data_IF_303648348906
#
_entry.id   IF_303648348906
#
_cell.length_a   1.000
_cell.length_b   1.000
_cell.length_c   1.000
_cell.angle_alpha   90.00
_cell.angle_beta   90.00
_cell.angle_gamma   90.00
#
_symmetry.space_group_name_H-M   'P 1'
#
loop_
_entity.id
_entity.type
_entity.pdbx_description
1 polymer ?
#
# COMPACT_ATOMS: atom_id res chain seq x y z
N UNK A 1 4.93 7.51 12.70
CA UNK A 1 4.36 7.95 11.14
C UNK A 1 2.77 7.55 11.67
N UNK A 2 2.75 6.74 12.07
CA UNK A 2 0.95 5.96 12.88
C UNK A 2 0.54 6.85 13.47
N UNK A 3 0.84 7.30 14.53
CA UNK A 3 0.26 8.68 15.10
C UNK A 3 0.13 9.54 14.05
N UNK A 4 -1.26 10.52 14.16
CA UNK A 4 -1.62 11.41 13.34
C UNK A 4 -1.07 11.28 12.09
N UNK A 5 -0.71 10.24 10.98
CA UNK A 5 -0.53 9.81 9.75
C UNK A 5 -1.29 11.02 8.87
N UNK A 6 -2.57 11.42 9.08
CA UNK A 6 -3.05 12.31 7.89
C UNK A 6 -2.77 13.62 8.27
N UNK A 7 -1.77 13.95 9.70
CA UNK A 7 -1.76 15.82 9.86
C UNK A 7 -0.14 15.73 10.20
N UNK A 8 0.36 14.64 10.70
CA UNK A 8 2.49 14.60 10.90
C UNK A 8 2.86 14.85 9.28
N UNK A 9 3.76 15.26 9.36
CA UNK A 9 5.28 15.35 8.94
C UNK A 9 6.38 14.33 9.63
N UNK A 10 7.01 13.79 8.40
CA UNK A 10 7.89 13.10 8.83
C UNK A 10 9.71 13.83 7.78
N UNK A 11 10.07 14.81 8.86
CA UNK A 11 11.30 15.29 8.30
C UNK A 11 12.65 15.00 8.43
N UNK A 12 13.22 14.62 7.10
CA UNK A 12 14.59 13.77 7.12
C UNK A 12 15.23 14.78 6.46
N UNK A 13 16.79 14.45 6.28
CA UNK A 13 17.58 14.48 4.97
C UNK A 13 17.12 13.73 3.81
N UNK A 14 17.34 13.97 2.38
CA UNK A 14 17.35 12.79 1.71
C UNK A 14 17.78 11.75 1.87
N UNK A 15 19.63 12.09 2.19
CA UNK A 15 19.89 10.80 2.52
C UNK A 15 19.75 9.53 3.44
N UNK A 16 19.18 9.87 4.68
CA UNK A 16 17.44 9.13 5.28
C UNK A 16 16.62 8.53 4.79
N UNK A 17 16.15 9.45 3.84
CA UNK A 17 14.91 8.88 3.17
C UNK A 17 15.07 8.34 1.97
N UNK A 18 16.61 8.41 0.99
CA UNK A 18 16.85 7.33 0.25
C UNK A 18 17.41 5.82 0.68
N UNK A 19 17.87 5.64 1.94
CA UNK A 19 18.73 4.63 2.18
C UNK A 19 18.24 4.20 3.45
N UNK A 20 16.95 4.48 4.10
CA UNK A 20 16.42 3.66 5.34
C UNK A 20 14.67 3.65 5.14
N UNK A 21 14.16 4.83 4.08
CA UNK A 21 12.43 4.94 4.25
C UNK A 21 12.33 4.34 2.70
N UNK A 22 13.01 4.86 1.54
CA UNK A 22 12.82 4.17 0.40
C UNK A 22 13.34 3.09 -0.34
N UNK A 23 14.36 2.49 0.46
CA UNK A 23 14.97 1.53 0.29
C UNK A 23 14.75 0.04 -0.22
N UNK A 24 13.42 -0.30 0.77
CA UNK A 24 12.47 -1.32 0.73
C UNK A 24 11.26 -0.95 -0.62
N UNK A 25 11.13 -0.11 -1.04
CA UNK A 25 10.40 0.37 -2.04
C UNK A 25 11.24 0.14 -3.54
N UNK A 26 12.50 0.79 -3.07
CA UNK A 26 13.33 0.62 -4.20
C UNK A 26 13.44 -0.89 -4.94
N UNK A 27 13.89 -1.34 -3.69
CA UNK A 27 14.26 -2.90 -4.13
C UNK A 27 12.97 -3.81 -4.52
N UNK A 28 11.83 -3.34 -4.01
CA UNK A 28 10.61 -4.25 -4.92
C UNK A 28 10.38 -3.56 -6.15
N UNK A 29 10.31 -2.22 -6.18
CA UNK A 29 10.03 -2.10 -8.20
C UNK A 29 11.19 -2.41 -8.52
N UNK A 30 12.35 -2.28 -8.60
CA UNK A 30 13.26 -2.79 -9.76
C UNK A 30 13.99 -4.26 -9.46
N UNK A 31 13.26 -5.14 -8.14
CA UNK A 31 13.40 -6.22 -8.22
C UNK A 31 11.97 -7.14 -8.54
N UNK A 32 10.80 -6.74 -8.19
CA UNK A 32 9.16 -7.48 -7.91
C UNK A 32 8.91 -7.15 -9.07
N UNK A 33 8.82 -5.99 -9.94
CA UNK A 33 8.27 -5.12 -10.82
C UNK A 33 6.95 -5.12 -10.75
N UNK A 34 6.14 -4.51 -9.41
CA UNK A 34 4.79 -4.81 -9.50
C UNK A 34 4.18 -3.68 -10.34
N UNK A 35 2.61 -3.98 -10.21
CA UNK A 35 2.11 -3.60 -11.62
C UNK A 35 1.33 -2.05 -10.78
N UNK A 36 1.24 -1.98 -9.75
CA UNK A 36 0.52 -0.89 -8.76
C UNK A 36 1.49 -0.37 -7.38
N UNK A 37 1.52 0.56 -6.96
CA UNK A 37 1.74 1.22 -6.02
C UNK A 37 0.74 1.74 -5.15
N UNK A 38 0.52 1.75 -3.86
CA UNK A 38 0.01 2.46 -3.11
C UNK A 38 0.82 4.02 -2.76
N UNK A 39 -0.15 5.49 -2.40
CA UNK A 39 0.71 6.22 -1.90
C UNK A 39 0.04 6.30 -0.76
N UNK A 40 0.92 7.46 0.25
CA UNK A 40 0.79 7.13 1.84
C UNK A 40 -0.10 8.59 2.12
N UNK A 41 -0.75 8.41 3.37
CA UNK A 41 -1.42 9.52 4.24
C UNK A 41 -0.44 10.87 4.25
N UNK A 42 0.72 10.65 4.90
CA UNK A 42 1.77 11.14 5.58
C UNK A 42 2.14 12.22 4.59
N UNK A 43 3.03 13.31 5.53
CA UNK A 43 3.46 14.09 4.70
C UNK A 43 5.19 13.66 4.74
N UNK A 44 5.97 14.21 3.60
CA UNK A 44 7.34 14.53 4.04
C UNK A 44 7.91 15.52 3.83
N UNK A 45 9.06 16.05 4.73
CA UNK A 45 9.34 17.48 4.64
C UNK A 45 8.66 18.41 4.40
N UNK A 46 6.78 18.53 5.05
CA UNK A 46 6.02 19.09 4.72
C UNK A 46 5.00 18.87 4.20
N UNK A 47 5.10 18.25 2.71
CA UNK A 47 4.72 18.16 1.57
C UNK A 47 4.05 16.76 1.82
N UNK A 48 3.25 16.22 1.33
CA UNK A 48 2.13 15.12 1.36
C UNK A 48 2.80 14.30 0.08
N UNK A 49 2.52 13.37 0.16
CA UNK A 49 3.62 12.53 -0.88
C UNK A 49 2.59 12.24 -1.86
N UNK A 50 1.24 12.07 -1.92
CA UNK A 50 0.73 12.43 -3.25
C UNK A 50 0.73 13.03 -3.99
N UNK A 51 0.86 14.70 -3.47
CA UNK A 51 0.82 15.67 -3.70
C UNK A 51 2.27 16.16 -4.65
N UNK A 52 3.45 15.48 -4.25
CA UNK A 52 4.69 15.76 -4.52
C UNK A 52 5.48 14.83 -6.04
N UNK A 53 5.47 15.68 -7.03
CA UNK A 53 6.09 15.08 -7.90
C UNK A 53 7.53 14.19 -7.75
N UNK A 54 7.88 14.50 -7.12
CA UNK A 54 9.89 14.19 -6.85
C UNK A 54 9.68 13.17 -6.78
N UNK A 55 8.28 12.23 -5.57
CA UNK A 55 8.26 11.07 -5.17
C UNK A 55 7.56 10.14 -6.17
N UNK A 56 6.45 10.83 -6.85
CA UNK A 56 5.54 9.57 -7.59
C UNK A 56 6.06 9.77 -9.10
N UNK A 57 6.52 11.13 -9.50
CA UNK A 57 7.00 10.83 -11.04
C UNK A 57 8.64 10.47 -11.03
N UNK A 58 9.36 11.61 -10.74
CA UNK A 58 11.06 11.32 -10.37
C UNK A 58 11.75 10.42 -10.04
N UNK A 59 11.14 10.27 -8.84
CA UNK A 59 11.81 8.90 -8.00
C UNK A 59 11.39 7.61 -8.06
N UNK A 60 9.53 7.72 -8.47
CA UNK A 60 9.62 6.47 -8.89
C UNK A 60 9.15 5.76 -10.40
N UNK A 61 8.91 6.75 -10.94
CA UNK A 61 8.69 6.19 -12.62
C UNK A 61 10.35 6.77 -13.47
N UNK A 62 10.73 7.38 -13.06
CA UNK A 62 12.17 8.15 -13.88
C UNK A 62 13.21 7.41 -13.16
N UNK A 63 13.57 7.39 -11.67
CA UNK A 63 14.85 6.80 -11.70
C UNK A 63 14.60 5.21 -11.08
N UNK A 64 13.20 4.76 -10.64
CA UNK A 64 13.12 3.06 -10.16
C UNK A 64 12.55 2.65 -11.71
N UNK A 65 11.98 3.13 -12.78
CA UNK A 65 11.92 2.35 -13.85
C UNK A 65 9.94 2.09 -13.66
N UNK A 66 8.85 2.25 -12.49
CA UNK A 66 8.03 2.30 -12.63
C UNK A 66 7.12 2.53 -13.78
N UNK A 67 6.03 1.19 -14.20
CA UNK A 67 5.49 0.99 -15.43
C UNK A 67 3.82 0.68 -15.22
N UNK A 68 3.49 1.06 -14.20
CA UNK A 68 2.01 0.72 -13.18
C UNK A 68 1.92 1.91 -13.42
N UNK A 69 0.45 1.91 -12.60
CA UNK A 69 -0.16 2.68 -11.44
C UNK A 69 -0.33 3.22 -10.70
N UNK A 70 -0.41 4.38 -10.27
CA UNK A 70 -0.28 4.93 -8.62
C UNK A 70 -1.80 5.27 -7.71
N UNK A 71 -2.04 4.19 -7.24
CA UNK A 71 -3.03 4.57 -6.36
C UNK A 71 -3.28 5.40 -5.03
N UNK A 72 -4.00 5.97 -4.37
CA UNK A 72 -3.96 6.58 -3.02
C UNK A 72 -4.33 5.48 -1.68
N UNK A 73 -3.65 5.60 -1.13
CA UNK A 73 -4.52 5.11 0.16
C UNK A 73 -6.09 5.64 0.40
N UNK A 74 -6.92 4.86 1.47
CA UNK A 74 -8.40 5.80 1.43
C UNK A 74 -8.81 6.65 2.00
N UNK A 75 -8.84 7.38 1.27
CA UNK A 75 -9.20 9.16 1.41
C UNK A 75 -7.37 9.78 1.55
N UNK A 76 -6.89 9.23 0.81
CA UNK A 76 -5.06 10.14 1.12
C UNK A 76 -5.57 11.01 0.31
N UNK A 77 -5.96 11.94 -0.58
CA UNK A 77 -6.26 12.75 -1.84
C UNK A 77 -6.65 13.93 -0.94
N UNK A 78 -5.49 15.02 -0.72
CA UNK A 78 -5.64 16.23 -0.49
C UNK A 78 -6.01 16.92 -1.42
N UNK A 79 -5.77 17.22 -2.17
CA UNK A 79 -5.74 18.49 -3.74
C UNK A 79 -5.42 17.58 -4.95
N UNK A 80 -6.71 16.73 -5.51
CA UNK A 80 -6.60 16.43 -6.39
C UNK A 80 -6.00 16.58 -7.68
N UNK A 81 -6.12 17.74 -7.86
CA UNK A 81 -5.24 18.25 -9.03
C UNK A 81 -3.72 18.30 -9.01
N UNK A 82 -3.32 18.53 -7.59
CA UNK A 82 -2.29 18.31 -7.63
C UNK A 82 -1.42 16.96 -7.55
N UNK A 83 -2.38 15.74 -7.12
CA UNK A 83 -1.70 14.92 -6.98
C UNK A 83 -2.20 14.00 -8.48
N UNK A 84 -2.84 14.35 -9.00
CA UNK A 84 -3.03 14.13 -10.70
C UNK A 84 -1.70 14.53 -11.31
N UNK A 85 -1.05 16.08 -11.34
CA UNK A 85 -0.06 16.59 -11.91
C UNK A 85 1.52 16.11 -11.00
N UNK A 86 1.08 15.39 -9.54
CA UNK A 86 2.45 14.71 -9.64
C UNK A 86 2.69 13.14 -9.74
N UNK A 87 1.38 12.51 -10.52
CA UNK A 87 1.71 10.95 -10.84
C UNK A 87 0.45 10.06 -10.15
N UNK A 88 0.16 10.68 -9.13
CA UNK A 88 -1.48 9.83 -8.81
C UNK A 88 -2.36 9.58 -9.77
N UNK A 89 -2.48 8.55 -10.25
CA UNK A 89 -3.40 7.75 -11.23
C UNK A 89 -4.64 7.57 -11.08
N UNK A 90 -4.97 7.33 -9.68
CA UNK A 90 -6.25 6.77 -9.15
C UNK A 90 -6.53 6.85 -7.37
N UNK A 91 -7.44 7.88 -7.41
CA UNK A 91 -8.05 8.41 -6.55
C UNK A 91 -8.96 7.30 -5.83
N UNK A 92 -8.66 6.89 -4.35
CA UNK A 92 -9.46 5.96 -3.96
C UNK A 92 -10.03 6.43 -2.47
N UNK A 93 -11.21 6.08 -2.02
CA UNK A 93 -12.21 6.02 -2.89
C UNK A 93 -12.13 6.76 -3.63
N UNK A 94 -13.42 7.00 -4.67
CA UNK A 94 -13.95 7.88 -5.25
C UNK A 94 -13.97 9.13 -4.72
N UNK A 95 -13.52 10.50 -5.22
CA UNK A 95 -13.92 12.03 -4.48
C UNK A 95 -15.15 12.09 -4.97
N UNK A 96 -15.91 13.61 -4.76
CA UNK A 96 -17.38 13.61 -5.29
C UNK A 96 -16.69 14.22 -6.59
N UNK A 97 -18.18 14.39 -7.43
CA UNK A 97 -17.85 14.78 -8.70
C UNK A 97 -17.55 16.90 -8.65
N UNK A 98 -17.57 17.22 -7.79
CA UNK A 98 -16.61 18.39 -7.67
C UNK A 98 -15.57 18.01 -8.35
N UNK A 99 -14.62 17.24 -7.78
CA UNK A 99 -13.17 17.20 -7.55
C UNK A 99 -12.81 16.84 -9.06
N UNK A 100 -13.77 15.89 -9.76
CA UNK A 100 -13.71 15.71 -11.27
C UNK A 100 -14.16 17.13 -12.02
N UNK A 101 -14.65 17.36 -12.04
CA UNK A 101 -15.28 19.12 -12.14
C UNK A 101 -13.89 19.81 -11.97
N UNK A 102 -13.21 19.66 -11.46
CA UNK A 102 -11.98 20.55 -11.08
C UNK A 102 -11.15 20.28 -12.08
N UNK A 103 -10.82 19.17 -11.90
CA UNK A 103 -10.01 18.45 -12.77
C UNK A 103 -10.16 19.14 -14.48
N UNK A 104 -11.26 19.01 -14.69
CA UNK A 104 -12.10 19.56 -16.60
C UNK A 104 -11.59 20.88 -16.67
N UNK A 105 -12.33 21.88 -15.51
CA UNK A 105 -11.95 23.19 -15.53
C UNK A 105 -10.47 23.46 -16.08
N UNK A 106 -9.80 23.15 -14.18
CA UNK A 106 -8.12 23.32 -14.87
C UNK A 106 -7.63 22.85 -16.51
N UNK A 107 -7.77 21.94 -16.50
CA UNK A 107 -7.72 21.52 -18.70
C UNK A 107 -8.08 22.95 -19.38
N UNK A 108 -9.22 22.83 -19.39
CA UNK A 108 -9.76 24.68 -19.89
C UNK A 108 -9.32 25.43 -19.78
N UNK A 109 -9.15 25.56 -18.47
CA UNK A 109 -8.22 26.47 -18.22
C UNK A 109 -6.55 27.15 -19.13
N UNK A 110 -6.57 25.82 -19.08
CA UNK A 110 -4.88 25.73 -19.59
C UNK A 110 -3.62 25.75 -18.02
N UNK A 111 -4.04 25.26 -17.32
CA UNK A 111 -3.43 25.46 -16.03
C UNK A 111 -3.24 23.59 -15.53
N UNK A 112 -3.89 22.63 -16.25
CA UNK A 112 -3.48 21.62 -15.90
C UNK A 112 -3.40 20.86 -17.69
N UNK A 113 -2.41 20.26 -18.22
CA UNK A 113 -2.20 20.17 -19.08
C UNK A 113 -2.85 18.72 -19.26
N UNK A 114 -3.81 18.22 -20.70
CA UNK A 114 -4.48 17.10 -20.78
C UNK A 114 -3.91 16.29 -20.74
N UNK A 115 -2.65 16.14 -20.95
CA UNK A 115 -1.86 15.10 -20.94
C UNK A 115 -1.46 13.85 -20.07
N UNK A 116 -1.58 14.95 -19.31
CA UNK A 116 -1.12 14.42 -17.83
C UNK A 116 -2.70 13.56 -17.01
N UNK A 117 -3.98 13.84 -17.83
CA UNK A 117 -4.62 12.98 -17.47
C UNK A 117 -4.48 11.57 -18.22
N UNK A 118 -4.62 12.29 -19.78
CA UNK A 118 -4.38 11.07 -20.79
C UNK A 118 -3.61 10.07 -20.43
N UNK A 119 -2.22 10.19 -19.81
CA UNK A 119 -1.26 9.33 -19.24
C UNK A 119 -1.76 8.60 -17.62
N UNK A 120 -2.41 9.30 -17.32
CA UNK A 120 -3.48 8.42 -15.90
C UNK A 120 -3.90 7.46 -16.40
N UNK A 121 -4.83 7.68 -17.60
CA UNK A 121 -5.75 6.46 -18.19
C UNK A 121 -5.28 5.56 -18.47
N UNK A 122 -3.88 6.08 -19.83
CA UNK A 122 -3.62 4.87 -20.26
C UNK A 122 -2.69 3.94 -19.21
N UNK A 123 -2.02 4.45 -18.09
CA UNK A 123 -1.41 3.19 -17.11
C UNK A 123 -2.32 2.45 -16.70
N UNK A 124 -3.49 3.16 -16.19
CA UNK A 124 -4.78 2.12 -15.63
C UNK A 124 -4.97 1.06 -16.81
N UNK A 125 -5.59 1.76 -18.17
CA UNK A 125 -5.53 1.20 -18.87
C UNK A 125 -4.50 -0.04 -19.21
N UNK A 126 -3.33 -0.19 -19.26
CA UNK A 126 -2.23 -0.63 -19.32
C UNK A 126 -2.45 -2.15 -18.59
N UNK A 127 -2.78 -1.90 -17.63
CA UNK A 127 -2.76 -2.61 -16.52
C UNK A 127 -4.11 -3.48 -16.89
N UNK A 128 -5.11 -2.90 -16.83
CA UNK A 128 -6.41 -3.62 -17.22
C UNK A 128 -6.22 -4.40 -18.44
N UNK A 129 -5.14 -4.03 -19.40
CA UNK A 129 -5.15 -5.26 -20.78
C UNK A 129 -3.90 -6.29 -20.31
N UNK A 130 -2.93 -5.97 -19.71
CA UNK A 130 -2.18 -6.71 -18.89
C UNK A 130 -2.99 -7.77 -18.03
N UNK A 131 -3.55 -7.57 -17.13
CA UNK A 131 -4.25 -8.70 -16.63
C UNK A 131 -5.55 -9.43 -17.75
N UNK A 132 -5.99 -8.79 -18.63
CA UNK A 132 -6.62 -9.56 -19.19
C UNK A 132 -5.94 -10.65 -20.17
N UNK A 133 -4.77 -10.05 -20.68
CA UNK A 133 -4.09 -11.29 -21.48
C UNK A 133 -2.90 -11.96 -20.64
N UNK A 134 -3.21 -12.00 -19.57
CA UNK A 134 -2.36 -13.03 -18.18
C UNK A 134 -3.33 -13.88 -17.37
N UNK A 135 -4.54 -13.21 -17.91
CA UNK A 135 -5.77 -14.17 -16.50
C UNK A 135 -5.52 -15.72 -17.27
N UNK A 136 -5.50 -16.35 -15.77
CA UNK A 136 -5.50 -18.26 -15.82
C UNK A 136 -7.18 -18.03 -15.96
N UNK A 137 -8.19 -18.38 -16.80
CA UNK A 137 -9.55 -18.59 -16.26
C UNK A 137 -9.55 -19.97 -15.37
N UNK A 138 -8.40 -20.77 -14.77
CA UNK A 138 -8.24 -21.76 -14.80
C UNK A 138 -7.95 -21.82 -13.09
N UNK A 139 -7.39 -20.82 -12.61
CA UNK A 139 -7.28 -20.45 -11.13
C UNK A 139 -8.19 -20.64 -10.18
N UNK A 140 -8.08 -21.14 -9.13
CA UNK A 140 -8.81 -21.64 -8.39
C UNK A 140 -8.08 -21.40 -7.12
N UNK A 141 -8.46 -20.67 -6.25
CA UNK A 141 -8.49 -20.63 -4.16
C UNK A 141 -8.53 -21.87 -4.04
N UNK A 142 -7.82 -22.50 -3.45
CA UNK A 142 -7.69 -24.09 -2.28
C UNK A 142 -7.62 -23.18 -0.93
N UNK A 143 -8.66 -22.94 0.32
CA UNK A 143 -8.96 -22.82 1.27
C UNK A 143 -8.25 -23.76 2.20
N UNK A 144 -8.08 -25.11 2.19
CA UNK A 144 -7.28 -25.93 3.12
C UNK A 144 -6.37 -25.74 2.63
N UNK A 145 -5.40 -25.90 1.78
CA UNK A 145 -4.16 -25.05 1.37
C UNK A 145 -3.60 -24.14 1.78
N UNK A 146 -4.47 -22.98 1.77
CA UNK A 146 -4.02 -21.51 1.91
C UNK A 146 -4.11 -21.91 3.88
N UNK A 147 -5.03 -22.08 4.01
CA UNK A 147 -5.44 -21.87 5.82
C UNK A 147 -4.37 -22.93 6.41
N UNK A 148 -3.95 -24.20 5.79
CA UNK A 148 -2.55 -24.62 6.52
C UNK A 148 -1.41 -23.78 6.40
N UNK A 149 -0.93 -23.38 5.05
CA UNK A 149 0.43 -22.48 4.90
C UNK A 149 0.07 -21.09 5.59
N UNK A 150 -0.99 -20.16 5.93
CA UNK A 150 -0.92 -19.96 7.01
C UNK A 150 -0.64 -19.58 8.73
N UNK A 151 -1.05 -21.00 8.90
CA UNK A 151 -0.89 -21.60 10.26
C UNK A 151 0.83 -22.00 9.92
N UNK A 152 1.15 -22.18 9.03
CA UNK A 152 3.00 -22.34 9.09
C UNK A 152 3.45 -21.61 8.75
N UNK A 153 3.31 -20.73 8.23
CA UNK A 153 3.68 -19.05 8.55
C UNK A 153 3.50 -18.51 9.64
N UNK A 154 2.07 -18.45 10.12
CA UNK A 154 2.26 -18.25 12.12
C UNK A 154 3.24 -18.88 12.36
N UNK A 155 3.46 -20.02 12.67
CA UNK A 155 3.85 -20.81 13.77
C UNK A 155 5.87 -20.38 13.66
N UNK A 156 6.53 -19.73 12.27
CA UNK A 156 7.34 -19.12 11.62
C UNK A 156 7.53 -17.72 12.21
N UNK A 157 6.56 -17.22 12.52
CA UNK A 157 6.40 -15.67 12.98
C UNK A 157 6.93 -15.84 14.91
N UNK A 158 6.50 -17.20 15.72
CA UNK A 158 6.88 -17.12 16.81
C UNK A 158 7.79 -16.72 17.50
N UNK A 159 8.11 -16.20 18.52
CA UNK A 159 9.68 -15.90 18.90
C UNK A 159 9.43 -16.51 20.23
N UNK A 160 10.00 -17.91 20.85
CA UNK A 160 9.72 -17.87 22.41
C UNK A 160 10.87 -17.04 22.84
N UNK A 161 10.91 -16.40 23.51
CA UNK A 161 11.63 -15.35 24.57
C UNK A 161 11.66 -15.81 26.08
N UNK A 162 11.08 -16.81 26.34
CA UNK A 162 11.15 -17.19 27.83
C UNK A 162 10.61 -18.84 27.86
N UNK A 163 11.10 -20.38 28.24
CA UNK A 163 11.25 -21.23 28.44
C UNK A 163 11.76 -21.30 29.71
N UNK A 164 11.29 -20.98 31.02
CA UNK A 164 12.13 -21.73 32.03
C UNK A 164 11.42 -23.01 32.40
N UNK A 165 12.52 -23.75 33.10
CA UNK A 165 11.88 -25.44 33.75
C UNK A 165 11.65 -26.36 31.90
N UNK A 166 12.05 -25.22 31.23
CA UNK A 166 11.19 -26.51 29.44
C UNK A 166 9.72 -26.97 29.53
N UNK A 167 9.15 -26.13 29.73
CA UNK A 167 7.70 -26.23 29.95
C UNK A 167 6.81 -26.50 28.71
N UNK A 168 7.70 -25.65 27.79
CA UNK A 168 7.58 -26.38 26.21
C UNK A 168 8.16 -26.79 25.73
N UNK A 169 8.25 -28.10 24.66
CA UNK A 169 6.70 -27.64 24.00
C UNK A 169 5.08 -28.75 24.91
N UNK A 170 4.37 -28.18 25.39
CA UNK A 170 3.41 -29.17 26.25
C UNK A 170 3.09 -30.59 25.30
N UNK A 171 3.04 -31.29 26.45
CA UNK A 171 2.70 -32.88 26.28
C UNK A 171 1.41 -33.08 26.33
N UNK A 172 0.71 -34.03 25.88
CA UNK A 172 -0.73 -34.29 25.75
C UNK A 172 -1.35 -34.77 27.31
N UNK A 173 -0.34 -35.59 28.04
CA UNK A 173 -0.56 -35.58 29.90
C UNK A 173 -0.56 -34.53 30.06
N UNK A 174 -0.76 -33.12 29.97
CA UNK A 174 -0.41 -31.76 31.33
C UNK A 174 -2.21 -31.80 31.05
N UNK A 175 -2.95 -31.33 32.10
CA UNK A 175 -3.71 -30.40 32.21
C UNK A 175 -3.67 -28.94 31.91
N UNK A 176 -4.36 -28.24 30.88
CA UNK A 176 -3.96 -27.06 30.45
C UNK A 176 -5.15 -26.10 30.53
N UNK A 177 -4.97 -24.78 31.74
CA UNK A 177 -6.33 -24.04 32.11
C UNK A 177 -6.21 -23.01 30.85
N UNK A 178 -7.64 -22.68 30.15
CA UNK A 178 -7.71 -21.80 29.23
C UNK A 178 -8.42 -20.59 30.31
N UNK A 179 -7.54 -19.59 30.43
CA UNK A 179 -7.92 -18.42 31.14
C UNK A 179 -8.11 -17.35 30.54
N UNK A 180 -9.62 -15.99 30.46
CA UNK A 180 -9.96 -15.18 29.56
C UNK A 180 -10.25 -15.26 28.80
N UNK A 181 -11.41 -14.36 28.22
CA UNK A 181 -12.69 -13.93 27.47
C UNK A 181 -11.83 -14.80 25.51
N UNK A 182 -10.92 -14.32 25.75
CA UNK A 182 -10.18 -14.71 23.94
C UNK A 182 -9.56 -16.02 24.07
N UNK A 183 -9.22 -16.91 25.37
CA UNK A 183 -8.88 -18.48 25.34
C UNK A 183 -10.42 -19.24 24.74
N UNK A 184 -11.49 -18.85 24.81
CA UNK A 184 -12.63 -19.45 24.44
C UNK A 184 -13.05 -18.56 23.40
N UNK A 185 -13.19 -17.19 22.87
CA UNK A 185 -13.57 -16.98 21.99
C UNK A 185 -12.27 -15.97 21.42
N UNK A 186 -11.14 -16.52 20.37
CA UNK A 186 -10.22 -15.91 19.92
C UNK A 186 -10.11 -14.56 18.73
N UNK A 187 -9.92 -13.70 18.95
CA UNK A 187 -9.81 -12.59 18.30
C UNK A 187 -8.71 -12.72 16.95
N UNK A 188 -9.54 -13.46 15.84
CA UNK A 188 -8.68 -12.91 14.89
C UNK A 188 -8.87 -11.97 13.87
N UNK A 189 -9.54 -11.61 13.88
CA UNK A 189 -10.05 -10.14 13.19
C UNK A 189 -10.26 -8.71 13.81
N UNK A 190 -9.15 -7.91 13.06
CA UNK A 190 -9.16 -6.62 13.92
C UNK A 190 -10.43 -5.78 12.96
N UNK A 191 -10.08 -4.36 12.95
CA UNK A 191 -11.15 -3.41 12.33
C UNK A 191 -10.37 -3.23 10.83
N UNK A 192 -10.94 -2.73 9.90
CA UNK A 192 -10.62 -2.55 8.64
C UNK A 192 -10.56 -3.58 7.70
N UNK A 193 -9.06 -3.59 7.12
CA UNK A 193 -9.11 -4.56 6.14
C UNK A 193 -8.11 -5.37 6.47
N UNK A 194 -8.00 -5.65 8.30
CA UNK A 194 -7.29 -6.99 8.68
C UNK A 194 -8.00 -7.87 9.46
#
# INVERSE_FOLDING_TARGET
>A
QEKRRMTNSSDMDERTLREIYLASFEGAIKKAKPWTVMSSYNRINGEFVGDKKEYLTEILREEWGFDGYVVSDWGAVNDRVSSLAAGLDLEMPPGDYEDDRLIVKKVQEGKLDESVVDQACERILNIIFRYTENRDEKAVFDYEKDHKAAAEIEAECMVLLKNENEILPLTSDKKIAFIGKYAKTPRYQGGGSS
#
